data_IF_106206708453
#
_entry.id   IF_106206708453
#
_cell.length_a   1.000
_cell.length_b   1.000
_cell.length_c   1.000
_cell.angle_alpha   90.00
_cell.angle_beta   90.00
_cell.angle_gamma   90.00
#
_symmetry.space_group_name_H-M   'P 1'
#
loop_
_entity.id
_entity.type
_entity.pdbx_description
1 polymer ?
#
# COMPACT_ATOMS: atom_id res chain seq x y z
N UNK A 1 -5.88 -23.94 26.22
CA UNK A 1 -5.41 -23.49 24.79
C UNK A 1 -5.66 -22.52 24.87
N UNK A 2 -4.67 -21.30 24.59
CA UNK A 2 -4.82 -19.84 24.72
C UNK A 2 -5.33 -19.05 23.29
N UNK A 3 -6.05 -18.33 23.56
CA UNK A 3 -6.80 -17.75 22.48
C UNK A 3 -5.75 -17.20 21.48
N UNK A 4 -6.38 -17.02 20.00
CA UNK A 4 -5.21 -16.44 18.93
C UNK A 4 -5.47 -14.71 19.17
N UNK A 5 -4.76 -14.73 20.02
CA UNK A 5 -4.19 -13.05 19.44
C UNK A 5 -4.08 -12.99 18.47
N UNK A 6 -4.70 -12.68 17.71
CA UNK A 6 -4.98 -12.45 15.90
C UNK A 6 -4.40 -10.56 15.98
N UNK A 7 -3.01 -10.42 16.27
CA UNK A 7 -2.69 -8.77 16.03
C UNK A 7 -3.53 -8.38 14.43
N UNK A 8 -4.06 -7.82 14.55
CA UNK A 8 -4.44 -7.46 12.88
C UNK A 8 -4.14 -6.14 12.61
N UNK A 9 -3.41 -5.75 12.32
CA UNK A 9 -2.82 -4.58 11.16
C UNK A 9 -3.60 -3.86 9.84
N UNK A 10 -4.67 -3.03 10.08
CA UNK A 10 -5.42 -2.56 9.25
C UNK A 10 -4.89 -1.37 8.47
N UNK A 11 -4.35 -1.03 7.49
CA UNK A 11 -3.73 0.31 6.41
C UNK A 11 -4.17 0.56 5.81
N UNK A 12 -4.79 1.84 5.79
CA UNK A 12 -5.90 2.35 4.62
C UNK A 12 -4.10 3.80 4.56
N UNK A 13 -4.44 4.10 2.76
CA UNK A 13 -3.87 5.16 2.35
C UNK A 13 -5.12 5.92 1.69
N UNK A 14 -4.83 7.61 2.35
CA UNK A 14 -6.02 8.69 1.53
C UNK A 14 -4.56 9.96 1.93
N UNK A 15 -4.20 10.28 0.50
CA UNK A 15 -5.01 10.31 -0.84
C UNK A 15 -3.70 9.00 -1.61
N UNK A 16 -4.20 8.28 -2.44
CA UNK A 16 -3.39 7.03 -3.08
C UNK A 16 -2.03 8.21 -4.01
N UNK A 17 -0.86 7.76 -3.59
CA UNK A 17 0.27 8.73 -4.51
C UNK A 17 0.75 9.98 -3.42
N UNK A 18 0.29 10.27 -2.24
CA UNK A 18 0.25 11.40 -1.23
C UNK A 18 2.45 10.92 -1.06
N UNK A 19 3.25 11.88 -1.27
CA UNK A 19 4.44 11.76 -0.86
C UNK A 19 4.48 12.59 1.18
N UNK A 20 5.20 11.54 1.69
CA UNK A 20 5.14 12.13 3.06
C UNK A 20 6.30 12.91 3.35
N UNK A 21 7.25 13.44 2.36
CA UNK A 21 8.07 14.29 2.87
C UNK A 21 7.53 16.26 2.32
N UNK A 22 7.29 16.28 1.05
CA UNK A 22 6.74 16.99 0.74
C UNK A 22 5.48 17.62 0.15
N UNK A 23 4.50 16.15 0.89
CA UNK A 23 2.78 16.44 0.73
C UNK A 23 2.21 16.38 -1.02
N UNK A 24 3.15 16.67 -1.53
CA UNK A 24 3.00 16.62 -2.92
C UNK A 24 1.56 15.35 -3.60
N UNK A 25 0.72 15.10 -4.09
CA UNK A 25 0.06 13.78 -4.66
C UNK A 25 0.85 14.03 -6.21
N UNK A 26 1.34 12.45 -6.47
CA UNK A 26 1.33 12.21 -7.90
C UNK A 26 0.46 12.40 -8.49
N UNK A 27 0.59 12.38 -9.65
CA UNK A 27 -0.32 13.04 -11.24
C UNK A 27 -0.61 11.64 -12.05
N UNK A 28 0.53 11.08 -12.07
CA UNK A 28 0.74 9.88 -13.15
C UNK A 28 0.34 8.73 -12.09
N UNK A 29 -0.46 7.94 -13.12
CA UNK A 29 -1.23 6.64 -12.37
C UNK A 29 -0.08 5.45 -11.87
N UNK A 30 1.16 5.56 -12.12
CA UNK A 30 2.40 4.36 -11.90
C UNK A 30 2.92 4.88 -10.54
N UNK A 31 3.06 6.63 -11.09
CA UNK A 31 4.09 7.06 -10.06
C UNK A 31 3.04 7.13 -8.38
N UNK A 32 1.71 7.26 -8.47
CA UNK A 32 0.68 6.81 -7.46
C UNK A 32 0.51 5.88 -6.96
N UNK A 33 0.70 4.71 -7.76
CA UNK A 33 0.96 2.71 -7.33
C UNK A 33 1.89 2.95 -6.86
N UNK A 34 3.32 3.49 -6.86
CA UNK A 34 4.12 2.65 -6.35
C UNK A 34 4.75 4.08 -5.19
N UNK A 35 4.25 5.01 -5.51
CA UNK A 35 4.16 5.78 -3.96
C UNK A 35 3.23 5.29 -2.99
N UNK A 36 2.21 4.58 -3.47
CA UNK A 36 1.04 3.88 -2.66
C UNK A 36 1.53 2.68 -1.85
N UNK A 37 2.40 1.96 -2.62
CA UNK A 37 3.44 0.52 -2.09
C UNK A 37 4.04 1.07 -1.25
N UNK A 38 4.93 2.40 -1.04
CA UNK A 38 6.37 2.42 -0.05
C UNK A 38 5.40 3.50 0.96
N UNK A 39 3.76 3.83 0.80
CA UNK A 39 3.47 4.41 1.71
C UNK A 39 2.99 3.21 2.98
N UNK A 40 2.24 1.81 1.91
CA UNK A 40 1.79 1.31 3.37
C UNK A 40 3.26 0.51 3.60
N UNK A 41 4.21 -0.03 3.14
CA UNK A 41 5.45 -0.92 3.23
C UNK A 41 6.06 0.40 4.76
N UNK A 42 5.85 2.09 4.47
CA UNK A 42 6.51 2.63 5.58
C UNK A 42 5.53 2.83 7.00
N UNK A 43 4.14 2.68 6.56
CA UNK A 43 3.15 2.61 7.98
C UNK A 43 3.03 1.09 8.66
N UNK A 44 3.54 0.12 7.59
CA UNK A 44 3.59 -1.04 8.33
C UNK A 44 4.61 -1.48 9.05
N UNK A 45 5.81 -0.88 8.70
CA UNK A 45 7.29 -0.30 9.68
C UNK A 45 6.98 0.31 11.03
N UNK A 46 6.38 1.47 10.38
CA UNK A 46 6.34 2.18 11.76
C UNK A 46 5.56 1.60 12.79
N UNK A 47 4.30 1.19 12.42
CA UNK A 47 3.54 0.45 13.41
C UNK A 47 4.39 -1.23 13.99
N UNK A 48 5.80 -1.39 13.68
CA UNK A 48 6.44 -2.38 14.36
C UNK A 48 6.70 -3.56 13.48
N UNK A 49 5.58 -3.58 12.59
CA UNK A 49 5.52 -5.16 11.50
C UNK A 49 6.80 -4.70 10.27
N UNK A 50 7.16 -6.07 9.97
CA UNK A 50 8.13 -6.38 8.89
C UNK A 50 8.13 -5.77 7.00
N UNK A 51 6.54 -4.92 7.43
CA UNK A 51 6.51 -4.61 6.33
C UNK A 51 5.39 -5.21 4.96
N UNK A 52 5.52 -5.38 3.79
CA UNK A 52 4.85 -6.25 2.96
C UNK A 52 5.11 -7.64 3.10
N UNK A 53 6.25 -7.97 3.49
CA UNK A 53 6.24 -9.63 3.65
C UNK A 53 5.29 -9.88 4.68
N UNK A 54 4.72 -9.39 5.22
CA UNK A 54 4.01 -10.14 6.74
C UNK A 54 2.26 -9.77 6.29
N UNK A 55 2.21 -8.91 4.98
CA UNK A 55 0.35 -8.88 4.53
C UNK A 55 -0.23 -10.08 3.65
N UNK A 56 -1.11 -10.72 4.08
CA UNK A 56 -1.70 -12.09 3.63
C UNK A 56 -2.71 -11.27 3.03
N UNK A 57 -3.83 -10.23 2.78
CA UNK A 57 -4.13 -9.98 1.54
C UNK A 57 -4.09 -8.29 1.62
N UNK A 58 -4.30 -7.71 0.21
CA UNK A 58 -4.49 -6.34 -0.03
C UNK A 58 -5.87 -6.66 -1.09
N UNK A 59 -6.68 -4.95 -0.90
CA UNK A 59 -8.17 -4.74 -1.73
C UNK A 59 -6.96 -3.27 -1.95
N UNK A 60 -7.51 -3.22 -3.90
CA UNK A 60 -6.88 -1.82 -4.23
C UNK A 60 -8.37 -1.24 -5.23
N UNK A 61 -8.17 -0.04 -4.76
CA UNK A 61 -9.38 0.52 -5.74
C UNK A 61 -8.81 1.47 -6.64
N UNK A 62 -9.06 1.21 -8.02
CA UNK A 62 -8.23 1.93 -9.55
C UNK A 62 -9.48 2.69 -9.99
N UNK A 63 -9.20 3.89 -10.62
CA UNK A 63 -10.05 4.74 -11.61
C UNK A 63 -8.96 5.13 -12.44
N UNK A 64 -8.89 5.23 -14.00
CA UNK A 64 -9.95 4.39 -14.18
C UNK A 64 -9.16 2.79 -14.11
N UNK A 65 -9.42 1.70 -13.66
CA UNK A 65 -8.92 0.09 -13.95
C UNK A 65 -8.13 -0.27 -15.28
N UNK A 66 -7.40 -0.06 -16.11
CA UNK A 66 -7.24 0.04 -17.18
C UNK A 66 -5.63 -0.65 -16.79
N UNK A 67 -5.22 -1.12 -18.12
CA UNK A 67 -3.92 -2.42 -18.29
C UNK A 67 -2.94 -1.74 -17.67
N UNK A 68 -2.48 -0.63 -18.10
CA UNK A 68 -1.36 0.15 -16.79
C UNK A 68 -1.61 0.05 -15.43
N UNK A 69 -2.83 0.19 -14.84
CA UNK A 69 -2.81 0.44 -13.63
C UNK A 69 -2.80 -1.32 -13.21
N UNK A 70 -3.45 -2.28 -13.62
CA UNK A 70 -2.88 -3.47 -13.29
C UNK A 70 -0.69 -3.82 -13.21
N UNK A 71 -0.81 -3.56 -14.58
CA UNK A 71 0.50 -3.92 -14.54
C UNK A 71 1.32 -2.82 -12.97
N UNK A 72 0.87 -1.86 -13.16
CA UNK A 72 1.48 -1.59 -11.77
C UNK A 72 1.18 -1.96 -10.73
N UNK A 73 -0.19 -2.58 -10.67
CA UNK A 73 -0.29 -3.34 -9.19
C UNK A 73 0.82 -4.56 -9.56
N UNK A 74 0.63 -5.28 -10.10
CA UNK A 74 1.65 -6.76 -10.67
C UNK A 74 3.31 -6.46 -10.36
N UNK A 75 3.92 -4.96 -10.70
CA UNK A 75 5.04 -5.40 -10.46
C UNK A 75 5.51 -4.81 -9.12
N UNK A 76 4.74 -4.31 -8.10
CA UNK A 76 4.74 -4.33 -6.55
C UNK A 76 4.18 -5.39 -5.39
N UNK A 77 3.41 -5.96 -6.08
CA UNK A 77 2.73 -7.14 -5.15
C UNK A 77 3.90 -8.33 -5.29
N UNK A 78 4.65 -8.94 -4.19
CA UNK A 78 5.96 -9.53 -4.66
C UNK A 78 5.52 -10.95 -3.72
#
# INVERSE_FOLDING_TARGET
MSGIEQTEVAISTQPAGWDPNTGEIQREINAQIDQTFANVEMNLRNAGGKGWEQVYRANSYHVPINNEALEGMMRNIK
#
